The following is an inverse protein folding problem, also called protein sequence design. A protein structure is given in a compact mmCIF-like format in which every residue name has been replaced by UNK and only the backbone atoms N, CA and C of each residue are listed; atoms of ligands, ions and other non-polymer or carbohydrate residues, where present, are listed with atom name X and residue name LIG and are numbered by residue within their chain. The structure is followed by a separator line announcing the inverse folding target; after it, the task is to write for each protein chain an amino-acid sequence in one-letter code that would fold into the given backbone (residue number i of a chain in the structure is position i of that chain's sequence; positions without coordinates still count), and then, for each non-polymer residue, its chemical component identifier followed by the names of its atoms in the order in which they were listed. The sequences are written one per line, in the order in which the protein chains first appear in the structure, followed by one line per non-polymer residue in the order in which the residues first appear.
data_IF_954258326690
#
_entry.id   IF_954258326690
#
_cell.length_a   1.000
_cell.length_b   1.000
_cell.length_c   1.000
_cell.angle_alpha   90.00
_cell.angle_beta   90.00
_cell.angle_gamma   90.00
#
_symmetry.space_group_name_H-M   'P 1'
#
loop_
_entity.id
_entity.type
_entity.pdbx_description
1 polymer ?
#
# COMPACT_ATOMS: atom_id res chain seq x y z
N UNK A 1 -7.79 -9.43 -10.31
CA UNK A 1 -6.87 -9.59 -10.60
C UNK A 1 -5.97 -10.30 -9.69
N UNK A 2 -5.09 -10.75 -9.72
CA UNK A 2 -3.85 -11.45 -9.04
C UNK A 2 -2.62 -11.05 -9.64
N UNK A 3 -1.73 -10.89 -8.50
CA UNK A 3 0.13 -10.66 -8.69
C UNK A 3 0.69 -11.24 -7.77
N UNK A 4 1.56 -11.48 -7.47
CA UNK A 4 2.81 -12.27 -7.17
C UNK A 4 3.79 -11.63 -6.90
N UNK A 5 4.28 -11.42 -5.51
CA UNK A 5 5.07 -10.30 -4.94
C UNK A 5 5.48 -10.34 -3.88
N UNK A 6 6.94 -9.75 -3.54
CA UNK A 6 7.43 -9.87 -2.07
C UNK A 6 7.42 -11.19 -1.32
N UNK A 7 7.04 -12.52 -1.70
CA UNK A 7 6.08 -13.76 -0.98
C UNK A 7 5.05 -13.48 -0.49
N UNK A 8 3.72 -12.58 -1.31
CA UNK A 8 2.69 -12.61 -1.14
C UNK A 8 1.98 -13.02 -2.32
N UNK A 9 0.62 -13.64 -2.31
CA UNK A 9 0.12 -13.53 -3.16
C UNK A 9 -1.40 -12.79 -3.32
N UNK A 10 -1.50 -11.51 -3.97
CA UNK A 10 -2.72 -10.59 -3.33
C UNK A 10 -3.80 -10.87 -4.94
N UNK A 11 -5.15 -11.22 -4.41
CA UNK A 11 -5.99 -11.26 -5.42
C UNK A 11 -7.22 -9.77 -4.80
N UNK A 12 -7.09 -9.39 -5.73
CA UNK A 12 -7.67 -7.56 -5.79
C UNK A 12 -8.77 -7.13 -7.06
N UNK A 13 -9.43 -6.86 -6.61
CA UNK A 13 -10.73 -6.02 -7.22
C UNK A 13 -10.30 -4.43 -7.59
N UNK A 14 -9.33 -4.27 -8.36
CA UNK A 14 -8.73 -3.02 -8.93
C UNK A 14 -9.65 -1.73 -9.21
N UNK A 15 -10.64 -2.44 -10.25
CA UNK A 15 -11.64 -1.32 -10.43
C UNK A 15 -12.15 -0.81 -8.98
N UNK A 16 -12.69 -1.62 -8.21
CA UNK A 16 -13.73 -0.84 -6.81
C UNK A 16 -12.66 0.12 -5.67
N UNK A 17 -11.28 -0.66 -5.68
CA UNK A 17 -10.19 0.21 -5.23
C UNK A 17 -10.21 1.30 -5.74
N UNK A 18 -9.97 1.61 -7.33
CA UNK A 18 -9.70 2.91 -7.85
C UNK A 18 -11.19 3.67 -7.08
N UNK A 19 -12.30 3.28 -7.41
CA UNK A 19 -13.57 3.93 -7.41
C UNK A 19 -13.26 4.79 -6.29
N UNK A 20 -13.01 3.28 -5.07
CA UNK A 20 -12.75 4.05 -3.42
C UNK A 20 -12.09 5.45 -3.48
N UNK A 21 -10.71 5.43 -4.51
CA UNK A 21 -9.64 6.38 -4.28
C UNK A 21 -9.89 7.72 -5.09
N UNK A 22 -10.68 7.35 -6.10
CA UNK A 22 -11.11 8.64 -6.75
C UNK A 22 -12.40 9.37 -5.93
N UNK A 23 -12.96 9.22 -4.69
CA UNK A 23 -13.58 9.80 -3.66
C UNK A 23 -13.15 10.29 -2.37
N UNK A 24 -11.92 9.88 -2.32
CA UNK A 24 -10.78 10.64 -1.42
C UNK A 24 -10.58 11.94 -2.03
N UNK A 25 -9.53 12.29 -0.99
CA UNK A 25 -9.12 14.22 -0.79
C UNK A 25 -7.63 13.82 -0.92
N UNK A 26 -7.33 14.69 -1.41
CA UNK A 26 -5.77 14.63 -2.11
C UNK A 26 -4.74 15.17 -0.81
N UNK A 27 -3.97 14.50 0.02
CA UNK A 27 -3.08 14.31 1.10
C UNK A 27 -1.63 15.63 0.54
N UNK A 28 -1.10 15.69 1.74
CA UNK A 28 0.17 16.19 1.54
C UNK A 28 1.30 15.60 0.73
N UNK A 29 0.93 13.94 0.32
CA UNK A 29 1.87 13.42 -0.25
C UNK A 29 1.89 13.51 -1.37
N UNK A 30 3.80 13.53 -2.21
CA UNK A 30 3.57 13.98 -3.51
C UNK A 30 4.40 12.47 -4.08
N UNK A 31 3.87 11.83 -4.78
CA UNK A 31 3.97 10.58 -5.01
C UNK A 31 5.79 10.92 -6.48
N UNK A 32 5.85 12.09 -6.48
CA UNK A 32 7.36 11.95 -7.52
C UNK A 32 8.04 12.17 -6.63
N UNK A 33 7.99 12.30 -5.34
CA UNK A 33 8.77 12.46 -3.73
C UNK A 33 9.20 11.21 -3.29
N UNK A 34 8.30 10.07 -3.23
CA UNK A 34 8.30 9.07 -2.89
C UNK A 34 9.17 7.74 -3.39
N UNK A 35 9.60 6.44 -2.90
CA UNK A 35 10.36 5.48 -3.28
C UNK A 35 9.37 5.41 -4.28
N UNK A 36 10.39 5.01 -5.90
CA UNK A 36 9.33 4.60 -6.87
C UNK A 36 9.12 2.95 -6.79
N UNK A 37 9.43 2.22 -5.80
CA UNK A 37 9.27 0.85 -5.95
C UNK A 37 8.25 0.45 -5.25
N UNK A 38 7.66 1.78 -3.92
CA UNK A 38 6.58 1.87 -2.89
C UNK A 38 5.19 2.25 -4.52
N UNK A 39 5.59 3.26 -4.75
CA UNK A 39 5.06 4.17 -6.00
C UNK A 39 4.26 2.54 -6.81
N UNK A 40 5.33 1.92 -7.59
CA UNK A 40 4.79 0.64 -8.48
C UNK A 40 4.15 0.50 -8.00
N UNK A 41 4.18 -0.65 -6.56
CA UNK A 41 3.61 -1.45 -5.86
C UNK A 41 2.36 -1.15 -5.28
N UNK A 42 1.98 0.15 -4.82
CA UNK A 42 0.33 0.58 -4.67
C UNK A 42 0.03 0.89 -5.59
N UNK A 43 0.59 1.39 -7.13
CA UNK A 43 -0.09 1.58 -8.19
C UNK A 43 -0.60 0.31 -9.28
N UNK A 44 0.25 -1.16 -8.87
CA UNK A 44 -0.36 -2.27 -8.98
C UNK A 44 -1.63 -2.78 -8.33
N UNK A 45 -1.73 -2.42 -7.23
CA UNK A 45 -2.98 -2.72 -5.98
C UNK A 45 -3.87 -1.69 -6.49
N UNK A 46 -4.35 -0.95 -7.36
CA UNK A 46 -4.90 0.18 -7.71
C UNK A 46 -5.18 1.12 -6.53
N UNK A 47 -4.22 1.32 -5.94
CA UNK A 47 -4.22 2.54 -4.82
C UNK A 47 -3.45 3.67 -5.37
N UNK A 48 -4.33 4.92 -4.81
CA UNK A 48 -3.44 6.68 -5.23
C UNK A 48 -2.67 6.81 -3.81
N UNK A 49 -1.39 6.89 -4.26
CA UNK A 49 -0.51 7.25 -2.84
C UNK A 49 -0.89 8.19 -2.13
N UNK A 50 -1.51 9.51 -3.22
CA UNK A 50 -1.91 10.71 -2.85
C UNK A 50 -2.42 10.81 -1.66
N UNK A 51 -3.83 9.76 -1.66
CA UNK A 51 -5.19 9.62 -1.30
C UNK A 51 -5.08 8.56 0.07
N UNK A 52 -4.43 8.65 1.10
CA UNK A 52 -4.01 7.11 2.04
C UNK A 52 -5.53 7.26 3.07
N UNK A 53 -5.98 6.16 3.50
CA UNK A 53 -6.96 6.70 4.05
C UNK A 53 -6.71 7.06 5.48
N UNK A 54 -5.54 7.13 6.02
CA UNK A 54 -5.26 8.13 6.97
C UNK A 54 -3.91 8.31 6.84
N UNK A 55 -2.86 9.60 7.38
CA UNK A 55 -1.64 9.72 7.71
C UNK A 55 -1.71 10.24 9.42
N UNK A 56 -0.76 9.41 10.13
CA UNK A 56 -0.77 9.61 11.28
C UNK A 56 0.70 9.46 11.99
N UNK A 57 1.44 10.58 12.01
CA UNK A 57 2.95 10.81 12.31
C UNK A 57 2.54 10.61 13.79
N UNK A 58 3.45 9.47 13.92
CA UNK A 58 4.00 8.77 15.74
C UNK A 58 3.46 7.65 15.52
N UNK A 59 3.14 6.53 14.54
CA UNK A 59 2.84 5.25 14.84
C UNK A 59 3.03 4.47 13.72
N UNK A 60 2.68 5.15 12.10
CA UNK A 60 3.06 4.93 10.56
C UNK A 60 2.88 6.35 10.18
N UNK A 61 3.46 6.21 8.87
CA UNK A 61 3.32 7.78 8.26
C UNK A 61 2.32 7.36 7.19
N UNK A 62 1.59 6.25 6.93
CA UNK A 62 -0.21 6.73 6.51
C UNK A 62 -0.19 4.83 6.45
N UNK A 63 -1.67 4.78 6.09
CA UNK A 63 -2.71 3.58 5.76
C UNK A 63 -3.04 3.83 4.80
N UNK A 64 -3.13 2.45 4.18
CA UNK A 64 -4.10 2.77 2.31
C UNK A 64 -4.45 1.11 2.47
N UNK A 65 -5.82 1.06 1.77
CA UNK A 65 -6.96 0.10 1.94
C UNK A 65 -6.90 -0.65 0.28
N UNK A 66 -7.01 -1.93 -0.22
CA UNK A 66 -7.25 -2.02 -1.37
C UNK A 66 -8.34 -3.46 -1.01
N UNK A 67 -9.29 -3.49 -2.04
CA UNK A 67 -10.44 -4.76 -2.12
C UNK A 67 -10.07 -5.44 -2.31
N UNK A 68 -9.78 -7.06 -1.88
CA UNK A 68 -9.34 -7.97 -2.31
C UNK A 68 -8.68 -9.01 -0.81
N UNK A 69 -8.18 -10.09 -1.29
CA UNK A 69 -6.74 -10.55 -0.34
C UNK A 69 -5.94 -10.49 -0.45
N UNK A 70 -4.88 -10.61 0.71
CA UNK A 70 -3.28 -11.04 0.89
C UNK A 70 -3.18 -12.12 1.57
N UNK A 71 -2.43 -13.25 0.84
CA UNK A 71 -1.86 -14.26 1.63
C UNK A 71 0.05 -14.63 1.28
N UNK A 72 0.47 -14.62 2.43
CA UNK A 72 1.64 -15.56 2.44
C UNK A 72 1.66 -16.62 3.49
N UNK A 73 2.38 -17.65 3.11
CA UNK A 73 3.01 -18.64 3.86
C UNK A 73 3.41 -18.53 5.21
N UNK A 74 4.26 -17.44 5.29
CA UNK A 74 5.85 -16.97 6.25
C UNK A 74 5.67 -15.51 6.99
N UNK A 75 5.04 -14.60 6.25
CA UNK A 75 5.42 -12.80 5.91
C UNK A 75 4.12 -12.34 6.55
N UNK A 76 4.52 -11.28 7.33
CA UNK A 76 3.63 -9.99 8.13
C UNK A 76 3.75 -8.98 7.63
N UNK A 77 4.84 -8.84 6.70
CA UNK A 77 5.61 -7.15 6.37
C UNK A 77 6.53 -7.66 4.67
N UNK A 78 6.15 -6.91 4.25
CA UNK A 78 7.14 -6.06 2.78
C UNK A 78 8.06 -5.31 3.16
N UNK A 79 9.11 -5.67 2.72
CA UNK A 79 10.72 -4.88 3.24
C UNK A 79 10.90 -4.12 2.20
N UNK A 80 11.17 -2.94 1.55
CA UNK A 80 11.66 -2.60 0.30
C UNK A 80 13.09 -1.32 0.43
N UNK A 81 13.92 -2.01 -0.39
CA UNK A 81 15.63 -1.08 0.07
C UNK A 81 16.01 -0.28 -1.05
N UNK A 82 16.37 1.09 -0.96
CA UNK A 82 17.03 1.75 -1.76
C UNK A 82 18.11 2.00 -0.96
N UNK A 83 18.99 2.97 -2.04
CA UNK A 83 20.27 3.48 -1.41
C UNK A 83 20.40 4.30 -0.10
N UNK A 84 19.13 4.99 0.06
CA UNK A 84 19.12 5.76 1.57
C UNK A 84 18.10 5.89 1.78
N UNK A 85 17.14 4.84 1.89
CA UNK A 85 15.92 4.89 2.05
C UNK A 85 15.04 3.12 2.40
N UNK A 86 14.37 2.90 2.88
CA UNK A 86 14.32 1.52 3.62
C UNK A 86 12.60 1.90 4.02
N UNK A 87 11.95 1.36 3.41
CA UNK A 87 10.49 0.91 3.78
C UNK A 87 10.07 -0.49 4.51
N UNK A 88 9.01 -0.81 5.06
CA UNK A 88 8.24 -0.84 5.32
C UNK A 88 6.81 -1.17 5.59
N UNK A 89 6.24 -2.30 4.69
CA UNK A 89 4.34 -2.67 4.95
C UNK A 89 4.27 -3.48 5.28
N UNK A 90 3.26 -3.04 6.66
CA UNK A 90 2.70 -4.25 7.14
C UNK A 90 1.47 -4.53 6.48
N UNK A 91 1.05 -6.06 6.10
CA UNK A 91 -0.28 -6.34 5.49
C UNK A 91 -1.31 -6.94 6.77
N UNK A 92 -2.33 -6.41 6.55
CA UNK A 92 -3.55 -6.91 7.22
C UNK A 92 -4.63 -7.32 6.63
N UNK A 93 -5.27 -8.44 6.51
CA UNK A 93 -6.49 -9.02 5.24
C UNK A 93 -7.63 -9.12 6.78
N UNK A 94 -8.44 -8.58 5.91
CA UNK A 94 -9.47 -8.45 7.09
C UNK A 94 -10.68 -8.42 5.55
N UNK A 95 -11.10 -9.53 5.61
CA UNK A 95 -12.43 -10.30 4.88
C UNK A 95 -13.00 -9.48 3.92
N UNK A 96 -12.02 -9.42 2.66
CA UNK A 96 -12.23 -8.50 1.69
C UNK A 96 -12.10 -7.77 1.35
N UNK A 97 -11.22 -7.08 2.05
CA UNK A 97 -10.06 -5.92 2.25
C UNK A 97 -9.04 -6.12 2.81
N UNK A 98 -7.79 -5.50 2.54
CA UNK A 98 -6.46 -5.62 3.15
C UNK A 98 -5.88 -3.90 3.39
N UNK A 99 -5.30 -4.20 4.35
CA UNK A 99 -5.23 -2.80 5.34
C UNK A 99 -3.27 -2.86 5.10
N UNK A 100 -2.58 -2.16 4.40
CA UNK A 100 -1.53 -1.75 3.64
C UNK A 100 -0.88 -0.74 5.16
N UNK A 101 -0.27 -0.90 6.27
CA UNK A 101 0.69 0.21 6.89
C UNK A 101 2.27 0.55 6.65
N UNK A 102 2.34 1.69 6.09
CA UNK A 102 3.68 1.96 5.39
C UNK A 102 4.18 2.76 6.31
N UNK A 103 5.74 2.34 6.52
CA UNK A 103 6.42 3.14 7.44
C UNK A 103 8.08 3.57 6.46
N UNK A 104 8.63 4.63 6.72
CA UNK A 104 9.81 5.40 5.85
C UNK A 104 9.56 6.17 4.56
N UNK A 105 8.46 6.57 4.68
CA UNK A 105 7.94 7.42 3.26
C UNK A 105 8.46 8.86 4.02
N UNK A 106 8.81 9.73 3.06
CA UNK A 106 9.58 11.15 3.20
C UNK A 106 8.64 12.36 2.65
#
# INVERSE_FOLDING_TARGET
MKIDKYGWQFSLDVQKTQLMYRHRLKSIIDAHKQFPELVNFLNELGIDIEKPDRYHPGFSDVIYTFIGSAKSETNYEIDMYGKEQFISVVVYDKNGSVMLEVFGMK
#
